data_IF_979436792224
#
_entry.id   IF_979436792224
#
_cell.length_a   1.000
_cell.length_b   1.000
_cell.length_c   1.000
_cell.angle_alpha   90.00
_cell.angle_beta   90.00
_cell.angle_gamma   90.00
#
_symmetry.space_group_name_H-M   'P 1'
#
loop_
_entity.id
_entity.type
_entity.pdbx_description
1 polymer ?
#
# COMPACT_ATOMS: atom_id res chain seq x y z
N UNK A 1 -19.67 57.42 10.90
CA UNK A 1 -18.69 56.42 9.95
C UNK A 1 -18.01 54.60 10.01
N UNK A 2 -18.73 53.83 9.86
CA UNK A 2 -18.03 52.11 10.45
C UNK A 2 -18.14 51.54 9.39
N UNK A 3 -16.77 51.50 9.51
CA UNK A 3 -16.04 50.57 8.17
C UNK A 3 -16.51 49.61 8.42
N UNK A 4 -16.79 48.74 6.67
CA UNK A 4 -16.62 47.33 6.59
C UNK A 4 -15.95 46.02 6.88
N UNK A 5 -16.50 45.18 7.04
CA UNK A 5 -15.82 44.01 6.92
C UNK A 5 -16.44 42.62 5.89
N UNK A 6 -15.96 42.68 4.89
CA UNK A 6 -16.80 41.80 3.75
C UNK A 6 -15.64 40.24 4.41
N UNK A 7 -16.10 39.44 5.16
CA UNK A 7 -15.82 38.22 5.63
C UNK A 7 -15.47 37.61 4.13
N UNK A 8 -13.94 37.39 3.66
CA UNK A 8 -13.42 36.43 2.35
C UNK A 8 -13.15 34.93 3.15
N UNK A 9 -14.15 34.06 2.66
CA UNK A 9 -13.85 32.76 2.77
C UNK A 9 -13.26 32.60 1.57
N UNK A 10 -12.08 31.83 1.91
CA UNK A 10 -10.78 31.53 1.14
C UNK A 10 -11.67 30.11 0.96
N UNK A 11 -11.61 29.37 0.31
CA UNK A 11 -11.72 27.86 -0.10
C UNK A 11 -10.01 26.84 0.31
N UNK A 12 -10.01 26.35 1.06
CA UNK A 12 -8.72 25.80 1.50
C UNK A 12 -8.61 24.83 0.35
N UNK A 13 -8.04 24.48 -0.32
CA UNK A 13 -7.60 23.95 -1.61
C UNK A 13 -6.84 22.67 -0.99
N UNK A 14 -7.07 21.19 -0.30
CA UNK A 14 -6.76 20.42 0.31
C UNK A 14 -5.84 19.72 -0.72
N UNK A 15 -4.56 20.04 -1.35
CA UNK A 15 -3.51 19.63 -2.25
C UNK A 15 -3.31 18.27 -1.68
N UNK A 16 -4.00 17.17 -2.25
CA UNK A 16 -3.56 15.87 -1.74
C UNK A 16 -2.20 15.42 -2.32
N UNK A 17 -1.45 15.66 -1.60
CA UNK A 17 -0.01 14.94 -2.03
C UNK A 17 -0.16 13.27 -2.41
N UNK A 18 -0.16 13.24 -3.54
CA UNK A 18 0.15 11.92 -4.38
C UNK A 18 1.49 11.88 -4.15
N UNK A 19 2.22 11.41 -3.59
CA UNK A 19 3.75 11.52 -3.54
C UNK A 19 4.05 10.56 -4.82
N UNK A 20 4.23 11.43 -5.67
CA UNK A 20 5.10 10.61 -7.27
C UNK A 20 5.95 9.57 -6.98
N UNK A 21 5.65 8.30 -7.40
CA UNK A 21 6.84 7.21 -7.11
C UNK A 21 7.50 7.83 -8.27
N UNK A 22 8.87 7.44 -7.97
CA UNK A 22 9.93 7.31 -8.11
C UNK A 22 10.62 7.06 -9.46
N UNK A 23 10.90 7.75 -10.62
CA UNK A 23 10.75 7.67 -12.45
C UNK A 23 11.64 6.32 -12.35
N UNK A 24 12.89 5.47 -11.66
CA UNK A 24 13.48 4.45 -11.78
C UNK A 24 12.73 3.33 -11.36
N UNK A 25 12.19 3.49 -10.17
CA UNK A 25 10.66 2.73 -9.87
C UNK A 25 9.69 1.83 -10.85
N UNK A 26 8.82 3.41 -11.32
CA UNK A 26 8.48 3.53 -12.17
C UNK A 26 8.78 2.37 -13.69
N UNK A 27 9.83 2.75 -13.91
CA UNK A 27 10.68 2.13 -15.21
C UNK A 27 10.56 0.71 -14.58
N UNK A 28 10.70 0.29 -13.65
CA UNK A 28 10.96 -1.37 -13.25
C UNK A 28 9.81 -2.04 -13.31
N UNK A 29 8.60 -1.15 -12.72
CA UNK A 29 7.71 -2.12 -12.64
C UNK A 29 7.12 -2.03 -14.05
N UNK A 30 7.11 -1.40 -15.22
CA UNK A 30 6.70 -1.12 -16.71
C UNK A 30 7.65 -2.60 -17.05
N UNK A 31 8.46 -3.38 -16.32
CA UNK A 31 9.27 -4.20 -17.22
C UNK A 31 8.98 -5.75 -16.65
N UNK A 32 8.30 -5.69 -15.86
CA UNK A 32 7.32 -6.71 -15.37
C UNK A 32 5.81 -7.12 -16.03
N UNK A 33 5.69 -8.22 -15.46
CA UNK A 33 4.39 -8.91 -16.91
C UNK A 33 3.38 -8.34 -16.27
N UNK A 34 2.30 -7.78 -16.39
CA UNK A 34 1.03 -7.06 -16.47
C UNK A 34 0.88 -7.79 -14.61
N UNK A 35 0.47 -8.70 -14.24
CA UNK A 35 0.03 -9.20 -13.41
C UNK A 35 1.21 -9.11 -11.80
N UNK A 36 2.49 -9.67 -12.95
CA UNK A 36 3.10 -9.06 -11.15
C UNK A 36 3.28 -8.05 -10.79
N UNK A 37 2.99 -6.66 -12.25
CA UNK A 37 3.37 -5.57 -12.09
C UNK A 37 1.76 -4.82 -11.48
N UNK A 38 0.87 -5.97 -10.98
CA UNK A 38 -0.36 -5.38 -10.41
C UNK A 38 -0.32 -5.47 -8.74
N UNK A 39 0.37 -7.00 -8.44
CA UNK A 39 0.84 -6.82 -7.29
C UNK A 39 1.87 -6.46 -6.77
N UNK A 40 3.18 -6.10 -7.27
CA UNK A 40 3.78 -4.64 -6.76
C UNK A 40 3.95 -3.75 -6.83
N UNK A 41 2.83 -2.99 -7.59
CA UNK A 41 2.44 -1.83 -7.09
C UNK A 41 1.28 -1.90 -6.19
N UNK A 42 0.50 -2.66 -5.95
CA UNK A 42 -0.09 -2.79 -4.70
C UNK A 42 0.57 -2.97 -3.39
N UNK A 43 1.61 -3.65 -3.44
CA UNK A 43 2.35 -3.82 -2.22
C UNK A 43 2.93 -2.40 -1.77
N UNK A 44 3.56 -1.82 -2.95
CA UNK A 44 4.08 -0.45 -2.65
C UNK A 44 3.03 0.52 -2.42
N UNK A 45 1.83 0.14 -2.46
CA UNK A 45 0.90 1.47 -2.25
C UNK A 45 0.51 0.75 -1.17
N UNK A 46 0.46 -0.75 -0.66
CA UNK A 46 0.12 -0.78 0.88
C UNK A 46 1.59 -0.27 1.85
N UNK A 47 2.67 -1.04 1.90
CA UNK A 47 3.75 0.34 2.40
C UNK A 47 3.45 1.48 2.63
N UNK A 48 3.34 2.46 1.30
CA UNK A 48 3.49 3.91 1.52
C UNK A 48 2.02 4.35 2.39
N UNK A 49 0.73 3.27 2.04
CA UNK A 49 -0.01 4.14 3.39
C UNK A 49 0.14 3.60 5.06
N UNK A 50 0.82 2.34 4.93
CA UNK A 50 0.85 2.35 6.13
C UNK A 50 2.45 2.86 7.07
N UNK A 51 2.99 3.25 6.25
CA UNK A 51 3.77 4.45 6.67
C UNK A 51 3.44 5.89 6.79
N UNK A 52 1.99 5.98 6.08
CA UNK A 52 1.61 7.37 6.30
C UNK A 52 0.15 7.28 7.68
N UNK A 53 -0.66 6.33 7.56
CA UNK A 53 -1.47 6.10 8.53
C UNK A 53 -1.10 5.73 9.98
N UNK A 54 -1.87 6.20 11.17
CA UNK A 54 -1.73 5.24 12.45
C UNK A 54 -1.94 4.20 12.33
N UNK A 55 -0.81 3.62 13.12
CA UNK A 55 -0.06 3.82 13.85
C UNK A 55 1.16 4.20 13.17
N UNK A 56 1.85 5.08 11.94
CA UNK A 56 2.70 4.68 11.44
C UNK A 56 3.82 4.13 11.29
N UNK A 57 4.10 2.58 10.94
CA UNK A 57 4.51 1.63 10.66
C UNK A 57 5.70 1.76 10.30
N UNK A 58 6.71 1.50 9.54
CA UNK A 58 7.45 2.02 8.97
C UNK A 58 7.90 0.15 7.99
N UNK A 59 6.93 -0.35 6.79
CA UNK A 59 7.07 -1.36 6.26
C UNK A 59 8.43 -1.51 5.20
N UNK A 60 8.89 -2.08 5.44
CA UNK A 60 10.51 -2.42 4.59
C UNK A 60 10.11 -3.47 4.06
N UNK A 61 9.30 -4.75 4.13
CA UNK A 61 9.15 -5.69 3.10
C UNK A 61 7.32 -5.74 3.29
N UNK A 62 7.37 -6.77 2.21
CA UNK A 62 5.94 -7.12 1.97
C UNK A 62 5.64 -8.31 1.36
N UNK A 63 5.05 -9.55 1.82
CA UNK A 63 4.78 -10.62 1.29
C UNK A 63 3.31 -11.00 1.28
N UNK A 64 2.64 -11.13 -0.26
CA UNK A 64 1.24 -10.86 -0.68
C UNK A 64 0.59 -11.98 -0.06
N UNK A 65 1.14 -13.06 -0.59
CA UNK A 65 0.51 -14.40 0.08
C UNK A 65 1.32 -15.17 1.17
N UNK A 66 1.65 -14.94 1.91
CA UNK A 66 2.49 -15.28 3.11
C UNK A 66 1.49 -16.67 3.66
N UNK A 67 0.14 -16.09 4.02
CA UNK A 67 -0.84 -17.48 4.62
C UNK A 67 -2.23 -17.17 3.83
N UNK A 68 -2.02 -17.07 2.42
CA UNK A 68 -3.16 -17.40 1.59
C UNK A 68 -2.63 -16.42 0.32
N UNK A 69 -3.04 -17.59 -1.35
CA UNK A 69 -2.56 -16.93 -2.49
C UNK A 69 -3.81 -15.77 -2.66
N UNK A 70 -3.42 -14.58 -3.29
CA UNK A 70 -4.13 -13.48 -3.46
C UNK A 70 -4.81 -13.76 -4.90
N UNK A 71 -5.97 -13.36 -4.99
CA UNK A 71 -7.05 -13.07 -5.58
C UNK A 71 -7.53 -12.33 -7.07
N UNK A 72 -6.92 -12.68 -8.25
CA UNK A 72 -6.67 -11.54 -9.13
C UNK A 72 -7.68 -11.82 -10.35
N UNK A 73 -8.83 -10.40 -10.74
CA UNK A 73 -9.87 -9.98 -11.00
C UNK A 73 -9.33 -9.28 -11.99
N UNK A 74 -9.00 -9.18 -13.38
CA UNK A 74 -8.54 -7.84 -14.09
C UNK A 74 -7.73 -6.73 -13.26
N UNK A 75 -8.08 -5.86 -13.06
CA UNK A 75 -7.36 -4.71 -12.69
C UNK A 75 -7.32 -4.77 -10.98
N UNK A 76 -7.56 -5.54 -10.48
CA UNK A 76 -7.96 -5.84 -9.05
C UNK A 76 -7.60 -7.52 -8.55
N UNK A 77 -6.34 -6.60 -7.42
CA UNK A 77 -6.21 -7.46 -6.65
C UNK A 77 -6.46 -7.81 -5.25
N UNK A 78 -6.75 -8.93 -4.80
CA UNK A 78 -7.08 -8.97 -2.90
C UNK A 78 -6.67 -9.99 -2.29
N UNK A 79 -5.61 -9.26 -1.39
CA UNK A 79 -4.82 -10.64 -0.65
C UNK A 79 -5.48 -10.45 0.72
N UNK A 80 -5.51 -11.36 1.55
CA UNK A 80 -6.15 -11.66 3.03
C UNK A 80 -5.14 -12.38 3.21
N UNK A 81 -4.43 -13.24 2.93
CA UNK A 81 -3.29 -13.51 3.59
C UNK A 81 -1.84 -13.15 3.37
N UNK A 82 -1.60 -11.49 3.19
CA UNK A 82 -0.29 -10.90 3.46
C UNK A 82 0.38 -10.31 4.59
N UNK A 83 1.59 -10.29 4.90
CA UNK A 83 2.45 -10.36 5.71
C UNK A 83 3.34 -9.08 5.34
N UNK A 84 3.56 -7.59 6.59
CA UNK A 84 4.47 -7.04 5.86
C UNK A 84 5.30 -6.92 7.31
N UNK A 85 6.98 -6.94 7.18
CA UNK A 85 7.77 -6.45 8.18
C UNK A 85 7.97 -4.92 8.78
N UNK A 86 8.15 -4.98 9.79
CA UNK A 86 8.31 -3.21 10.73
C UNK A 86 9.43 -3.60 11.59
N UNK A 87 10.55 -2.95 11.26
CA UNK A 87 11.48 -3.11 12.81
C UNK A 87 11.87 -4.87 13.57
N UNK A 88 11.86 -5.57 11.87
CA UNK A 88 11.96 -6.92 12.26
C UNK A 88 10.99 -7.79 12.61
N UNK A 89 9.84 -7.33 12.93
CA UNK A 89 8.75 -8.13 13.49
C UNK A 89 7.66 -8.09 11.72
N UNK A 90 7.04 -9.27 11.76
CA UNK A 90 5.93 -9.51 10.90
C UNK A 90 4.96 -9.36 11.44
N UNK A 91 3.80 -8.62 10.85
CA UNK A 91 2.67 -8.57 10.99
C UNK A 91 1.63 -9.36 9.40
N UNK A 92 0.57 -9.33 10.29
CA UNK A 92 -0.72 -9.70 9.35
C UNK A 92 -1.24 -8.55 8.79
N UNK A 93 -1.46 -8.90 6.95
CA UNK A 93 -2.38 -8.08 6.52
C UNK A 93 -3.25 -8.23 5.43
N UNK A 94 -4.29 -7.87 5.49
CA UNK A 94 -5.16 -7.87 3.93
C UNK A 94 -5.42 -6.39 3.57
N UNK A 95 -5.48 -6.67 1.96
CA UNK A 95 -5.83 -5.68 1.13
C UNK A 95 -6.24 -5.79 0.03
N UNK A 96 -7.45 -5.18 -0.20
CA UNK A 96 -7.75 -4.80 -1.80
C UNK A 96 -7.44 -3.92 -2.38
N UNK A 97 -6.77 -3.75 -3.85
CA UNK A 97 -6.50 -2.54 -4.47
C UNK A 97 -6.81 -2.88 -6.09
N UNK A 98 -6.88 -2.22 -6.77
CA UNK A 98 -7.60 -2.12 -7.77
C UNK A 98 -6.99 -0.46 -8.60
N UNK A 99 -6.36 -1.00 -9.76
CA UNK A 99 -5.36 0.08 -10.43
C UNK A 99 -6.39 0.38 -12.02
N UNK A 100 -5.52 1.39 -12.90
CA UNK A 100 -6.04 1.58 -14.06
C UNK A 100 -5.43 0.40 -15.08
N UNK A 101 -5.28 0.18 -16.17
CA UNK A 101 -5.90 -0.89 -16.74
C UNK A 101 -4.14 -1.22 -17.33
N UNK A 102 -3.36 -0.17 -17.13
CA UNK A 102 -1.95 -0.10 -17.43
C UNK A 102 -0.80 -0.86 -15.84
N UNK A 103 -1.91 -1.23 -14.98
CA UNK A 103 -1.49 -1.25 -13.79
C UNK A 103 -0.35 -0.38 -13.14
N UNK A 104 -0.47 0.79 -13.49
CA UNK A 104 0.57 1.95 -12.86
C UNK A 104 -0.72 3.22 -11.88
N UNK A 105 -1.12 3.43 -11.59
CA UNK A 105 -2.28 4.14 -11.07
C UNK A 105 -3.14 3.54 -10.25
N UNK A 106 -3.20 3.35 -8.65
CA UNK A 106 -4.04 3.03 -7.75
C UNK A 106 -5.31 3.85 -7.96
N UNK A 107 -6.50 3.11 -8.14
CA UNK A 107 -7.84 3.87 -8.29
C UNK A 107 -8.26 3.51 -6.97
N UNK A 108 -8.15 2.23 -6.41
CA UNK A 108 -9.23 2.34 -4.77
C UNK A 108 -7.77 1.33 -4.11
N UNK A 109 -7.96 1.78 -2.79
CA UNK A 109 -7.73 0.49 -1.93
C UNK A 109 -8.17 0.72 -0.44
N UNK A 110 -7.81 -0.38 0.01
CA UNK A 110 -8.38 -0.87 1.33
C UNK A 110 -7.71 -1.61 1.77
N UNK A 111 -7.45 -1.91 3.52
CA UNK A 111 -6.33 -2.71 4.06
C UNK A 111 -6.98 -2.75 5.54
N UNK A 112 -6.30 -3.52 5.74
CA UNK A 112 -6.05 -3.90 7.73
C UNK A 112 -4.64 -4.61 8.08
N UNK A 113 -4.35 -4.05 9.18
CA UNK A 113 -3.82 -4.60 9.71
C UNK A 113 -3.79 -5.61 11.20
N UNK A 114 -3.27 -6.50 11.00
CA UNK A 114 -3.74 -7.67 12.06
C UNK A 114 -2.71 -7.90 13.20
N UNK A 115 -2.69 -9.01 14.05
CA UNK A 115 -1.79 -9.13 14.91
C UNK A 115 -0.43 -9.52 14.40
N UNK A 116 0.69 -9.29 15.39
CA UNK A 116 1.96 -9.64 15.33
C UNK A 116 2.38 -11.22 14.91
N UNK A 117 2.91 -11.72 13.58
CA UNK A 117 2.91 -12.86 13.50
C UNK A 117 4.00 -13.78 14.16
N UNK A 118 3.42 -14.35 15.23
CA UNK A 118 4.68 -15.56 16.01
C UNK A 118 5.71 -16.16 15.15
N UNK A 119 6.74 -15.73 15.61
CA UNK A 119 7.80 -16.30 15.18
C UNK A 119 8.37 -17.54 14.46
N UNK A 120 7.56 -18.43 15.65
CA UNK A 120 7.51 -20.22 15.46
C UNK A 120 6.69 -20.32 14.04
N UNK A 121 5.62 -19.47 12.97
CA UNK A 121 5.46 -19.26 12.18
C UNK A 121 6.04 -19.06 10.86
N UNK A 122 7.37 -17.92 10.97
CA UNK A 122 8.04 -17.84 10.17
C UNK A 122 8.51 -18.10 8.84
N UNK A 123 8.95 -19.27 9.06
CA UNK A 123 9.52 -20.24 8.03
C UNK A 123 8.84 -21.22 7.50
N UNK A 124 7.68 -21.19 7.95
CA UNK A 124 6.52 -21.85 7.21
C UNK A 124 5.75 -20.77 6.02
N UNK A 125 6.21 -19.72 6.45
CA UNK A 125 5.46 -18.47 5.55
C UNK A 125 6.38 -18.02 4.93
N UNK A 126 7.65 -18.54 4.45
CA UNK A 126 8.56 -17.34 3.46
C UNK A 126 9.12 -16.21 4.70
N UNK A 127 9.26 -16.13 5.66
CA UNK A 127 9.13 -14.72 6.40
C UNK A 127 10.37 -14.85 6.74
N UNK A 128 11.25 -14.35 6.25
CA UNK A 128 12.22 -14.34 6.72
C UNK A 128 13.03 -13.08 8.26
N UNK A 129 13.84 -13.27 9.29
CA UNK A 129 14.35 -12.05 10.00
C UNK A 129 14.75 -10.95 9.76
N UNK A 130 15.88 -11.60 8.43
CA UNK A 130 17.20 -10.68 7.40
C UNK A 130 16.70 -10.19 6.30
#
# INVERSE_FOLDING_TARGET
MRILSAMLLLPVVLANPALAMDSGAAEELKRLDPQTRLEQRCDLEAMERIHKDPPRLVADELVAYAFEEPTIKGDKIRSTGAAFRSKGEWYHLSYTCATSPDHMTVTSFQYSIGQIVPHSEWSHHYLVSE
#
